data_IF_084798068425
#
_entry.id   IF_084798068425
#
_cell.length_a   1.000
_cell.length_b   1.000
_cell.length_c   1.000
_cell.angle_alpha   90.00
_cell.angle_beta   90.00
_cell.angle_gamma   90.00
#
_symmetry.space_group_name_H-M   'P 1'
#
loop_
_entity.id
_entity.type
_entity.pdbx_description
1 polymer ?
#
# COMPACT_ATOMS: atom_id res chain seq x y z
N UNK A 1 -13.04 4.82 3.24
CA UNK A 1 -13.20 3.83 3.86
C UNK A 1 -13.93 3.71 5.86
N UNK A 2 -15.20 3.11 5.96
CA UNK A 2 -15.60 3.42 7.20
C UNK A 2 -15.92 1.98 7.86
N UNK A 3 -16.18 1.95 8.96
CA UNK A 3 -16.74 0.76 9.26
C UNK A 3 -17.91 0.01 8.60
N UNK A 4 -17.93 -1.21 8.29
CA UNK A 4 -18.64 -1.71 7.45
C UNK A 4 -19.23 -1.06 6.20
N UNK A 5 -18.26 -0.46 5.76
CA UNK A 5 -18.72 -0.07 4.06
C UNK A 5 -17.71 0.81 3.34
N UNK A 6 -17.60 1.23 1.88
CA UNK A 6 -16.45 1.84 1.15
C UNK A 6 -17.42 2.63 0.87
N UNK A 7 -16.79 4.48 0.01
CA UNK A 7 -17.85 5.09 -0.34
C UNK A 7 -16.97 6.09 -1.18
N UNK A 8 -17.57 7.04 -1.58
CA UNK A 8 -17.66 7.97 -2.59
C UNK A 8 -18.08 9.12 -2.41
N UNK A 9 -17.56 10.35 -2.44
CA UNK A 9 -18.56 11.17 -2.29
C UNK A 9 -17.66 12.37 -2.76
N UNK A 10 -18.65 13.77 -3.30
CA UNK A 10 -18.57 14.96 -3.95
C UNK A 10 -17.89 15.33 -2.77
N UNK A 11 -16.13 16.26 -3.24
CA UNK A 11 -15.43 16.55 -2.44
C UNK A 11 -16.03 18.14 -2.30
N UNK A 12 -16.57 18.75 -2.87
CA UNK A 12 -17.66 20.53 -2.82
C UNK A 12 -18.77 20.13 -2.36
N UNK A 13 -19.78 18.75 -2.38
CA UNK A 13 -21.23 18.82 -1.85
C UNK A 13 -20.95 18.16 -0.78
N UNK A 14 -20.01 17.13 -0.61
CA UNK A 14 -20.35 16.52 0.48
C UNK A 14 -21.34 14.90 0.04
N UNK A 15 -21.87 15.03 -0.89
CA UNK A 15 -23.04 14.38 -1.89
C UNK A 15 -22.54 12.86 -1.59
N UNK A 16 -22.78 11.51 -1.78
CA UNK A 16 -22.36 10.56 -1.86
C UNK A 16 -22.65 10.02 -3.04
N UNK A 17 -21.77 9.66 -4.18
CA UNK A 17 -21.77 8.77 -5.24
C UNK A 17 -22.31 7.63 -5.42
N UNK A 18 -21.55 6.83 -4.56
CA UNK A 18 -22.06 5.45 -4.47
C UNK A 18 -21.57 4.67 -2.56
N UNK A 19 -21.86 3.59 -2.78
CA UNK A 19 -21.93 2.67 -1.46
C UNK A 19 -21.33 1.28 -1.69
N UNK A 20 -20.18 1.01 -1.41
CA UNK A 20 -20.27 -0.66 -1.18
C UNK A 20 -20.33 -0.67 0.37
N UNK A 21 -21.42 -2.09 1.09
CA UNK A 21 -21.75 -2.50 1.94
C UNK A 21 -20.65 -3.69 2.45
N UNK A 22 -20.29 -3.80 3.19
CA UNK A 22 -19.35 -5.15 3.88
C UNK A 22 -17.86 -4.07 3.61
N UNK A 23 -17.19 -4.61 3.39
CA UNK A 23 -16.60 -5.96 4.01
C UNK A 23 -15.48 -6.47 4.93
N UNK A 24 -15.82 -5.43 6.12
CA UNK A 24 -15.24 -5.65 7.26
C UNK A 24 -15.39 -4.49 8.07
N UNK A 25 -15.36 -4.43 9.65
CA UNK A 25 -15.52 -3.71 10.41
C UNK A 25 -14.59 -2.51 10.71
N UNK A 26 -13.21 -2.72 10.43
CA UNK A 26 -12.12 -2.05 10.78
C UNK A 26 -11.34 -1.74 9.43
N UNK A 27 -11.03 -0.39 9.61
CA UNK A 27 -10.32 -0.25 7.84
C UNK A 27 -8.98 0.37 8.63
N UNK A 28 -7.67 -0.03 8.43
CA UNK A 28 -6.28 1.11 8.89
C UNK A 28 -6.20 1.70 7.60
N UNK A 29 -5.70 0.81 6.73
CA UNK A 29 -4.60 0.80 5.35
C UNK A 29 -5.94 1.86 4.61
N UNK A 30 -4.87 3.27 3.53
CA UNK A 30 -5.37 3.94 2.89
C UNK A 30 -5.56 3.53 1.48
N UNK A 31 -6.66 3.63 1.06
CA UNK A 31 -6.90 3.19 -0.54
C UNK A 31 -6.15 3.81 -1.59
N UNK A 32 -5.87 2.94 -2.23
CA UNK A 32 -4.92 3.29 -3.80
C UNK A 32 -5.70 3.27 -4.96
N UNK A 33 -5.12 4.31 -5.90
CA UNK A 33 -5.91 4.32 -7.56
C UNK A 33 -4.46 4.46 -8.60
N UNK A 34 -5.47 3.01 -9.40
CA UNK A 34 -4.18 3.14 -10.75
C UNK A 34 -4.49 3.59 -11.89
N UNK A 35 -5.91 4.82 -11.60
CA UNK A 35 -6.47 5.52 -13.07
C UNK A 35 -7.69 4.68 -13.45
N UNK A 36 -7.81 3.34 -13.27
CA UNK A 36 -8.51 2.94 -13.65
C UNK A 36 -9.46 1.92 -12.54
N UNK A 37 -9.10 1.45 -11.02
CA UNK A 37 -9.47 0.78 -10.19
C UNK A 37 -9.19 1.36 -8.77
N UNK A 38 -10.09 1.74 -8.00
CA UNK A 38 -10.04 1.56 -6.29
C UNK A 38 -9.41 0.65 -6.02
N UNK A 39 -8.07 0.54 -5.02
CA UNK A 39 -7.92 -0.96 -4.22
C UNK A 39 -8.20 -0.63 -2.86
N UNK A 40 -8.95 -1.59 -2.20
CA UNK A 40 -9.02 -1.39 -0.78
C UNK A 40 -8.34 -2.82 0.14
N UNK A 41 -7.42 -2.76 1.12
CA UNK A 41 -6.95 -3.54 2.08
C UNK A 41 -8.00 -3.01 3.42
N UNK A 42 -8.56 -4.43 4.41
CA UNK A 42 -8.57 -4.21 5.18
C UNK A 42 -8.13 -5.45 6.20
N UNK A 43 -8.52 -5.31 7.73
CA UNK A 43 -8.18 -6.11 8.81
C UNK A 43 -8.93 -7.25 9.76
N UNK A 44 -10.01 -6.57 9.94
CA UNK A 44 -10.97 -6.88 11.41
C UNK A 44 -12.31 -6.83 10.94
N UNK A 45 -13.09 -7.86 11.19
CA UNK A 45 -12.51 -9.27 11.97
C UNK A 45 -12.05 -10.14 10.51
N UNK A 46 -12.66 -10.11 9.45
CA UNK A 46 -11.86 -10.29 7.89
C UNK A 46 -10.74 -10.08 7.42
N UNK A 47 -9.93 -10.40 6.90
CA UNK A 47 -9.00 -9.51 5.87
C UNK A 47 -9.25 -9.79 4.59
N UNK A 48 -8.70 -8.69 3.91
CA UNK A 48 -9.86 -8.53 2.57
C UNK A 48 -8.83 -7.49 1.65
N UNK A 49 -8.88 -8.05 0.08
CA UNK A 49 -8.60 -7.23 -0.82
C UNK A 49 -9.43 -7.05 -1.82
N UNK A 50 -9.96 -5.33 -2.19
CA UNK A 50 -11.02 -5.67 -2.84
C UNK A 50 -10.18 -4.87 -4.07
N UNK A 51 -10.62 -4.72 -5.31
CA UNK A 51 -10.75 -4.13 -6.25
C UNK A 51 -12.12 -3.55 -7.04
N UNK A 52 -12.57 -2.16 -6.93
CA UNK A 52 -13.40 -1.69 -6.98
C UNK A 52 -13.59 -0.67 -8.22
N UNK A 53 -14.61 -0.67 -9.76
CA UNK A 53 -14.52 0.28 -10.36
C UNK A 53 -15.28 0.99 -9.40
N UNK A 54 -14.46 2.54 -9.74
CA UNK A 54 -15.12 4.08 -9.21
C UNK A 54 -16.17 4.45 -9.91
N UNK A 55 -16.82 4.29 -11.26
CA UNK A 55 -17.92 4.71 -11.69
C UNK A 55 -18.85 3.97 -11.15
N UNK A 56 -19.91 4.61 -11.11
CA UNK A 56 -21.03 4.50 -9.99
C UNK A 56 -22.09 5.28 -9.45
N UNK A 57 -22.91 4.77 -9.14
CA UNK A 57 -24.05 5.47 -8.34
C UNK A 57 -24.91 4.58 -7.48
N UNK A 58 -25.46 4.98 -6.54
CA UNK A 58 -26.29 4.49 -5.18
C UNK A 58 -25.44 3.02 -4.66
N UNK A 59 -26.61 2.13 -3.92
CA UNK A 59 -25.36 1.00 -3.54
C UNK A 59 -24.91 -0.25 -4.67
N UNK A 60 -23.49 -0.06 -4.83
CA UNK A 60 -22.79 -0.80 -6.13
C UNK A 60 -22.19 -2.27 -5.80
N UNK A 61 -22.70 -2.67 -4.53
CA UNK A 61 -22.07 -3.72 -4.16
C UNK A 61 -21.97 -4.86 -4.52
N UNK A 62 -23.08 -5.19 -5.77
CA UNK A 62 -22.93 -6.77 -5.96
C UNK A 62 -22.24 -5.88 -7.66
N UNK A 63 -22.17 -4.99 -8.27
CA UNK A 63 -21.97 -4.75 -9.62
C UNK A 63 -20.81 -4.14 -9.62
N UNK A 64 -20.00 -3.20 -9.34
CA UNK A 64 -18.88 -2.97 -9.12
C UNK A 64 -17.84 -2.89 -8.41
N UNK A 65 -17.34 -4.39 -7.10
CA UNK A 65 -16.47 -5.28 -6.99
C UNK A 65 -16.02 -6.16 -8.33
N UNK A 66 -14.68 -5.56 -8.72
CA UNK A 66 -14.09 -6.40 -10.07
C UNK A 66 -13.76 -7.74 -9.91
N UNK A 67 -12.85 -7.48 -8.49
CA UNK A 67 -11.80 -8.89 -7.77
C UNK A 67 -11.72 -8.46 -6.56
N UNK A 68 -11.68 -9.83 -5.81
CA UNK A 68 -11.81 -9.84 -4.29
C UNK A 68 -11.07 -10.76 -4.31
N UNK A 69 -10.04 -11.07 -3.05
CA UNK A 69 -8.91 -11.98 -2.58
C UNK A 69 -9.14 -11.56 -0.52
N UNK A 70 -9.26 -12.58 -0.20
CA UNK A 70 -8.62 -12.63 1.11
C UNK A 70 -7.24 -13.21 1.92
N UNK A 71 -6.61 -13.26 0.67
CA UNK A 71 -5.23 -13.88 1.06
C UNK A 71 -4.38 -12.97 0.38
N UNK A 72 -2.76 -12.63 1.30
CA UNK A 72 -2.18 -11.22 1.02
C UNK A 72 -2.64 -9.94 1.79
N UNK A 73 -3.96 -9.99 1.57
CA UNK A 73 -3.97 -8.40 2.81
C UNK A 73 -3.67 -8.08 4.13
N UNK A 74 -2.89 -6.73 4.04
CA UNK A 74 -2.58 -6.40 5.19
C UNK A 74 -3.92 -5.34 6.09
N UNK A 75 -3.47 -5.41 7.34
CA UNK A 75 -4.25 -4.69 8.48
C UNK A 75 -3.92 -3.23 8.17
N UNK A 76 -2.70 -2.89 9.01
CA UNK A 76 -1.86 -1.96 9.10
C UNK A 76 -1.61 -0.79 7.43
N UNK A 77 -0.60 -1.85 7.05
CA UNK A 77 0.33 -0.88 6.14
C UNK A 77 -1.06 -0.83 4.69
N UNK A 78 -0.69 0.38 4.37
CA UNK A 78 -1.37 0.67 3.38
C UNK A 78 -0.78 0.21 1.67
N UNK A 79 -1.64 -0.61 0.42
CA UNK A 79 -1.30 -0.87 -0.39
C UNK A 79 -0.50 -0.03 -1.27
N UNK A 80 0.34 -0.40 -2.29
CA UNK A 80 0.86 0.70 -3.42
C UNK A 80 0.64 -0.27 -5.03
N UNK A 81 0.35 0.70 -5.53
CA UNK A 81 0.41 0.28 -7.15
C UNK A 81 1.41 0.72 -8.09
N UNK A 82 2.33 0.19 -8.44
CA UNK A 82 3.19 0.63 -9.50
C UNK A 82 2.86 0.01 -11.20
N UNK A 83 2.73 0.78 -12.02
CA UNK A 83 1.97 0.01 -13.19
C UNK A 83 1.06 -0.96 -12.76
N UNK A 84 1.68 -2.09 -13.66
CA UNK A 84 0.77 -3.23 -13.69
C UNK A 84 0.22 -3.63 -12.39
N UNK A 85 0.91 -3.63 -11.10
CA UNK A 85 1.40 -4.33 -10.01
C UNK A 85 0.40 -3.96 -8.61
N UNK A 86 -0.30 -4.69 -8.02
CA UNK A 86 -0.46 -4.28 -6.34
C UNK A 86 -0.05 -4.89 -5.76
N UNK A 87 1.28 -4.12 -5.21
CA UNK A 87 2.10 -4.66 -4.17
C UNK A 87 1.57 -4.32 -2.09
N UNK A 88 1.55 -5.30 -1.49
CA UNK A 88 1.14 -5.53 -0.38
C UNK A 88 1.87 -6.13 0.69
N UNK A 89 2.65 -5.59 1.88
CA UNK A 89 3.11 -6.10 3.08
C UNK A 89 2.36 -6.12 4.09
N UNK A 90 2.02 -7.43 4.67
CA UNK A 90 0.97 -7.95 5.60
C UNK A 90 1.65 -7.27 6.79
N UNK A 91 1.08 -7.44 8.01
CA UNK A 91 2.37 -6.64 8.93
C UNK A 91 3.31 -7.67 9.90
N UNK A 92 2.88 -8.98 9.50
CA UNK A 92 3.66 -9.85 10.04
C UNK A 92 5.04 -10.13 8.80
N UNK A 93 5.39 -8.98 7.90
CA UNK A 93 6.24 -9.15 6.75
C UNK A 93 6.14 -10.26 5.98
N UNK A 94 5.18 -10.55 5.29
CA UNK A 94 4.33 -11.07 4.07
C UNK A 94 4.27 -10.37 3.21
N UNK A 95 5.09 -10.19 2.10
CA UNK A 95 4.54 -9.42 1.16
C UNK A 95 4.37 -9.94 -0.34
N UNK A 96 3.35 -9.60 -0.94
CA UNK A 96 2.45 -10.23 -1.83
C UNK A 96 2.49 -8.78 -3.32
N UNK A 97 2.65 -9.50 -4.47
CA UNK A 97 2.34 -8.81 -5.88
C UNK A 97 1.18 -9.51 -6.29
N UNK A 98 0.09 -8.44 -6.93
CA UNK A 98 -0.81 -9.04 -7.66
C UNK A 98 -1.29 -8.15 -9.18
N UNK A 99 -1.15 -8.40 -10.12
CA UNK A 99 -1.68 -8.78 -11.29
C UNK A 99 -3.09 -6.99 -10.85
N UNK A 100 -3.27 -5.69 -11.27
CA UNK A 100 -3.96 -5.36 -10.49
C UNK A 100 -5.23 -5.26 -11.31
N UNK A 101 -5.20 -5.75 -12.47
CA UNK A 101 -6.51 -5.86 -13.18
C UNK A 101 -7.00 -7.09 -12.85
N UNK A 102 -6.73 -8.43 -12.84
CA UNK A 102 -7.23 -9.65 -12.21
C UNK A 102 -7.32 -9.89 -11.08
N UNK A 103 -6.62 -9.18 -9.88
CA UNK A 103 -5.99 -9.84 -8.74
C UNK A 103 -5.52 -11.12 -8.66
N UNK A 104 -5.03 -11.91 -10.23
CA UNK A 104 -4.11 -12.94 -9.92
C UNK A 104 -2.75 -12.90 -9.12
N UNK A 105 -2.21 -12.97 -7.58
CA UNK A 105 -0.91 -13.03 -7.22
C UNK A 105 0.00 -13.66 -8.01
N UNK A 106 0.66 -13.66 -8.39
CA UNK A 106 1.96 -13.06 -8.98
C UNK A 106 3.37 -14.49 -8.60
N UNK A 107 3.30 -13.48 -6.93
CA UNK A 107 3.83 -13.70 -6.03
C UNK A 107 3.87 -13.88 -4.50
N UNK A 108 4.52 -14.31 -3.59
CA UNK A 108 4.11 -14.30 -2.06
C UNK A 108 5.40 -14.61 -1.12
N UNK A 109 6.26 -13.24 -0.83
CA UNK A 109 7.27 -13.44 -0.23
C UNK A 109 7.63 -13.33 1.02
N UNK A 110 8.54 -13.84 2.17
CA UNK A 110 8.87 -13.04 3.59
C UNK A 110 9.45 -12.02 3.54
N UNK A 111 9.52 -10.46 3.80
CA UNK A 111 10.51 -9.94 4.35
C UNK A 111 10.78 -10.45 5.46
N UNK A 112 12.45 -9.34 5.89
CA UNK A 112 12.44 -9.31 7.34
C UNK A 112 11.93 -8.24 8.10
N UNK A 113 11.45 -8.85 9.23
CA UNK A 113 10.62 -8.30 10.32
C UNK A 113 8.97 -7.91 10.32
N UNK A 114 8.62 -7.75 11.29
CA UNK A 114 7.07 -6.83 10.86
C UNK A 114 7.20 -5.50 10.18
N UNK A 115 6.00 -4.97 10.12
CA UNK A 115 5.59 -4.05 9.10
C UNK A 115 4.53 -3.46 9.59
N UNK A 116 4.64 -1.76 10.45
CA UNK A 116 3.87 -1.34 10.51
C UNK A 116 3.76 0.03 9.16
N UNK A 117 4.73 0.39 8.51
CA UNK A 117 5.09 1.48 7.67
C UNK A 117 4.20 1.08 6.44
N UNK A 118 3.70 1.74 5.79
CA UNK A 118 3.09 1.42 4.28
C UNK A 118 4.79 1.86 3.32
N UNK A 119 4.44 0.64 2.56
CA UNK A 119 5.71 1.14 1.12
C UNK A 119 5.35 2.14 0.50
N UNK A 120 6.67 2.76 0.22
CA UNK A 120 6.50 4.29 -0.78
C UNK A 120 7.28 3.46 -2.09
N UNK A 121 7.31 4.20 -2.88
CA UNK A 121 7.81 3.83 -4.52
C UNK A 121 8.74 5.30 -5.20
N UNK A 122 10.06 5.05 -6.01
CA UNK A 122 10.95 5.69 -6.36
C UNK A 122 11.64 5.61 -6.86
N UNK A 123 11.49 5.88 -8.19
CA UNK A 123 12.17 5.61 -9.54
C UNK A 123 11.72 4.17 -10.02
N UNK A 124 10.67 3.96 -10.23
CA UNK A 124 10.43 2.53 -10.65
C UNK A 124 10.37 0.87 -9.38
N UNK A 125 11.35 1.24 -8.41
CA UNK A 125 11.61 0.37 -7.29
C UNK A 125 10.07 0.93 -5.92
N UNK A 126 10.28 -0.49 -5.46
CA UNK A 126 9.25 -0.21 -4.02
C UNK A 126 10.24 -0.39 -3.16
N UNK A 127 9.87 0.35 -1.63
CA UNK A 127 10.73 0.77 -0.52
C UNK A 127 10.00 -0.34 0.52
N UNK A 128 9.94 -1.19 0.97
CA UNK A 128 9.39 -2.08 2.50
C UNK A 128 10.35 -1.42 3.59
N UNK A 129 9.80 -0.78 4.75
CA UNK A 129 10.26 -0.62 5.68
C UNK A 129 10.03 -1.29 6.99
N UNK A 130 10.92 -2.13 7.70
CA UNK A 130 10.80 -3.04 8.71
C UNK A 130 10.45 -2.20 10.03
N UNK A 131 9.75 -2.83 11.00
CA UNK A 131 9.76 -2.23 12.29
C UNK A 131 10.94 -1.70 12.88
N UNK A 132 11.59 -2.96 12.01
CA UNK A 132 12.86 -2.64 12.63
C UNK A 132 14.03 -2.00 12.40
N UNK A 133 13.57 -0.79 11.31
CA UNK A 133 14.52 -0.18 10.01
C UNK A 133 15.14 -1.04 9.12
N UNK A 134 14.94 -2.04 8.93
CA UNK A 134 15.74 -2.43 7.38
C UNK A 134 14.49 -2.43 5.95
N UNK A 135 15.10 -2.04 5.32
CA UNK A 135 14.55 -1.35 4.22
C UNK A 135 14.63 -2.44 2.92
N UNK A 136 13.48 -3.14 2.66
CA UNK A 136 13.87 -3.97 1.57
C UNK A 136 13.41 -3.33 -0.19
N UNK A 137 14.42 -3.53 -0.72
CA UNK A 137 14.32 -2.26 -2.15
C UNK A 137 13.79 -3.73 -3.25
N UNK A 138 12.81 -3.41 -3.55
CA UNK A 138 12.34 -4.80 -4.75
C UNK A 138 11.50 -3.94 -5.85
N UNK A 139 12.30 -4.83 -7.23
CA UNK A 139 11.74 -4.46 -8.81
C UNK A 139 10.29 -4.76 -8.75
N UNK A 140 9.25 -4.33 -8.94
CA UNK A 140 7.70 -4.37 -8.99
C UNK A 140 8.17 -5.35 -10.66
N UNK A 141 7.44 -6.36 -10.22
CA UNK A 141 7.22 -7.64 -11.45
C UNK A 141 6.38 -8.82 -11.41
N UNK A 142 6.43 -9.55 -12.59
CA UNK A 142 6.24 -10.99 -12.04
C UNK A 142 6.77 -11.93 -11.69
N UNK A 143 7.82 -11.41 -11.59
CA UNK A 143 8.93 -12.45 -10.74
C UNK A 143 9.40 -11.73 -8.94
N UNK A 144 9.77 -12.49 -7.74
CA UNK A 144 10.22 -11.34 -6.54
C UNK A 144 11.78 -11.19 -6.93
N UNK A 145 12.19 -9.74 -6.80
CA UNK A 145 13.53 -9.90 -7.27
C UNK A 145 13.71 -8.43 -5.99
N UNK A 146 14.53 -8.85 -5.25
CA UNK A 146 15.38 -7.74 -4.24
C UNK A 146 16.41 -7.64 -4.75
N UNK A 147 16.50 -5.91 -4.70
CA UNK A 147 17.37 -5.14 -5.77
C UNK A 147 18.70 -5.09 -4.46
N UNK A 148 18.01 -4.37 -3.01
CA UNK A 148 18.99 -4.25 -1.92
C UNK A 148 18.39 -4.08 -0.84
N UNK A 149 19.28 -4.60 0.18
CA UNK A 149 18.29 -3.98 2.00
C UNK A 149 19.60 -3.21 2.17
N UNK A 150 18.54 -1.93 3.14
CA UNK A 150 19.60 -1.46 3.90
C UNK A 150 19.29 -1.20 5.31
N UNK A 151 20.09 -1.30 6.42
CA UNK A 151 19.46 -1.21 7.99
C UNK A 151 19.86 -0.09 8.06
N UNK A 152 18.83 0.64 8.82
CA UNK A 152 19.37 2.19 9.78
C UNK A 152 19.93 1.91 10.88
N UNK A 153 19.76 0.42 11.30
CA UNK A 153 20.03 0.17 12.73
C UNK A 153 18.67 0.86 13.96
N UNK A 154 17.88 1.34 13.58
CA UNK A 154 16.42 1.81 14.19
C UNK A 154 15.60 1.73 13.91
N UNK A 155 14.67 1.53 15.02
CA UNK A 155 13.48 1.31 14.88
C UNK A 155 12.50 2.25 14.25
N UNK A 156 11.42 1.82 12.97
CA UNK A 156 10.78 2.44 12.48
C UNK A 156 9.49 2.03 12.40
N UNK A 157 8.54 2.65 12.83
CA UNK A 157 6.65 2.63 12.75
C UNK A 157 6.35 3.87 11.39
N UNK A 158 6.50 4.81 11.38
CA UNK A 158 6.48 5.82 9.95
C UNK A 158 6.41 5.61 8.81
N UNK A 159 5.63 5.85 7.90
CA UNK A 159 5.55 5.36 6.57
C UNK A 159 6.73 6.51 6.05
N UNK A 160 7.36 6.04 5.16
CA UNK A 160 8.53 7.36 4.59
C UNK A 160 8.27 8.23 3.57
N UNK A 161 8.73 9.72 3.51
CA UNK A 161 8.24 10.23 2.63
C UNK A 161 9.23 10.58 1.45
N UNK A 162 8.84 10.62 -0.08
CA UNK A 162 9.80 11.23 -0.97
C UNK A 162 9.37 12.27 -1.35
N UNK A 163 10.57 13.60 -1.43
CA UNK A 163 10.34 14.43 -2.01
C UNK A 163 12.53 14.98 -2.56
N UNK A 164 12.44 15.91 -3.73
CA UNK A 164 13.61 16.87 -4.05
C UNK A 164 14.30 15.21 -4.23
N UNK A 165 13.93 14.19 -4.59
CA UNK A 165 15.21 12.89 -4.52
C UNK A 165 16.06 12.38 -3.62
N UNK A 166 15.09 12.72 -2.29
CA UNK A 166 15.39 12.10 -1.17
C UNK A 166 14.71 11.53 -0.77
N UNK A 167 14.85 10.96 0.48
CA UNK A 167 14.03 10.06 1.45
C UNK A 167 13.61 10.74 2.88
N UNK A 168 12.77 10.66 3.42
CA UNK A 168 12.86 11.29 5.16
C UNK A 168 11.99 10.18 5.50
N UNK A 169 12.87 9.32 6.25
CA UNK A 169 12.33 8.34 7.35
C UNK A 169 12.10 8.75 8.66
N UNK A 170 11.19 8.72 9.69
CA UNK A 170 11.04 9.25 10.67
C UNK A 170 11.54 7.80 11.82
N UNK A 171 12.44 7.63 12.20
CA UNK A 171 12.77 6.45 13.20
C UNK A 171 12.09 6.93 14.86
N UNK A 172 12.50 5.70 15.49
CA UNK A 172 12.14 6.31 17.02
C UNK A 172 12.73 7.61 17.76
N UNK A 173 14.12 8.10 16.62
CA UNK A 173 14.86 9.25 17.80
C UNK A 173 15.62 9.88 16.72
N UNK A 174 15.56 10.04 15.40
CA UNK A 174 16.03 10.45 14.67
C UNK A 174 14.80 11.04 13.54
N UNK A 175 15.53 12.24 12.54
CA UNK A 175 14.29 12.09 11.06
C UNK A 175 15.59 11.70 10.17
N UNK A 176 16.00 10.78 9.58
CA UNK A 176 16.69 10.86 8.13
C UNK A 176 16.30 11.54 7.33
N UNK A 177 17.12 12.34 6.59
CA UNK A 177 17.14 12.74 5.17
C UNK A 177 18.12 12.03 4.42
N UNK A 178 17.83 11.11 3.54
CA UNK A 178 18.68 10.35 2.77
C UNK A 178 18.36 10.62 1.29
N UNK A 179 19.88 11.07 0.66
CA UNK A 179 19.79 11.58 -0.91
C UNK A 179 20.94 11.50 -1.27
N UNK A 180 21.34 11.87 -2.24
CA UNK A 180 22.47 12.63 -3.29
C UNK A 180 22.65 13.68 -2.92
N UNK A 181 24.11 14.03 -1.87
CA UNK A 181 24.38 15.41 -1.56
C UNK A 181 24.46 16.12 -3.08
N UNK A 182 23.32 16.90 -3.20
CA UNK A 182 23.66 18.28 -4.36
C UNK A 182 25.06 18.76 -4.26
N UNK A 183 25.71 18.58 -4.88
CA UNK A 183 27.39 19.67 -5.00
C UNK A 183 26.81 20.75 -5.00
N UNK A 184 27.08 21.43 -3.89
CA UNK A 184 26.41 22.93 -3.70
C UNK A 184 27.08 23.69 -4.85
N UNK A 185 27.29 23.61 -5.80
CA UNK A 185 27.82 24.95 -6.58
C UNK A 185 27.97 26.19 -5.55
N UNK A 186 29.32 26.55 -5.55
CA UNK A 186 29.86 27.36 -4.90
C UNK A 186 29.42 28.93 -5.44
#
# INVERSE_FOLDING_TARGET
SGSLSVASYDPRTGSRHWIIDGPTEQFVASMVYNGEYVFVTGGYPERHILAINPDGSGNVTDTHIVWRTTRGAAYVPSPIVVGPYLLIVADSGIASCFDAMSGKRLWQERLPGGHSSSPVSANGLVYFISDSGTTSIVRPGKVFEVVARNDLGERVSASAAVSQSQFFIRSHQYLYCIGKLNDAKP
#
